data_IF_018111206147
#
_entry.id   IF_018111206147
#
_cell.length_a   1.000
_cell.length_b   1.000
_cell.length_c   1.000
_cell.angle_alpha   90.00
_cell.angle_beta   90.00
_cell.angle_gamma   90.00
#
_symmetry.space_group_name_H-M   'P 1'
#
loop_
_entity.id
_entity.type
_entity.pdbx_description
1 polymer ?
#
# COMPACT_ATOMS: atom_id res chain seq x y z
N UNK A 1 30.11 -33.85 -53.50
CA UNK A 1 31.00 -33.10 -52.72
C UNK A 1 29.97 -32.52 -51.68
N UNK A 2 30.67 -32.14 -50.49
CA UNK A 2 29.92 -31.23 -49.35
C UNK A 2 29.31 -30.38 -49.39
N UNK A 3 28.57 -30.24 -48.69
CA UNK A 3 27.68 -28.66 -47.87
C UNK A 3 28.54 -27.58 -47.34
N UNK A 4 27.95 -26.68 -47.87
CA UNK A 4 28.12 -25.14 -47.43
C UNK A 4 26.91 -24.19 -46.96
N UNK A 5 26.20 -24.80 -45.88
CA UNK A 5 24.91 -24.18 -45.12
C UNK A 5 25.64 -22.92 -44.78
N UNK A 6 25.06 -21.47 -45.76
CA UNK A 6 25.33 -20.43 -44.59
C UNK A 6 24.82 -20.03 -43.69
N UNK A 7 25.84 -20.07 -42.87
CA UNK A 7 25.40 -19.64 -40.95
C UNK A 7 24.54 -18.39 -41.02
N UNK A 8 23.16 -18.74 -40.43
CA UNK A 8 22.26 -18.24 -39.64
C UNK A 8 22.92 -16.91 -38.65
N UNK A 9 22.84 -15.84 -39.15
CA UNK A 9 23.40 -14.54 -37.94
C UNK A 9 22.69 -14.74 -36.68
N UNK A 10 23.49 -15.23 -35.76
CA UNK A 10 23.06 -15.43 -34.48
C UNK A 10 22.96 -14.05 -34.23
N UNK A 11 21.16 -13.34 -33.74
CA UNK A 11 20.56 -11.85 -32.96
C UNK A 11 21.78 -11.97 -31.91
N UNK A 12 22.73 -10.81 -32.18
CA UNK A 12 23.56 -10.70 -31.02
C UNK A 12 22.41 -10.41 -29.19
N UNK A 13 22.07 -11.47 -28.15
CA UNK A 13 21.74 -11.33 -27.11
C UNK A 13 22.28 -10.12 -26.51
N UNK A 14 21.22 -8.79 -27.18
CA UNK A 14 22.19 -7.90 -26.12
C UNK A 14 21.47 -8.30 -24.21
N UNK A 15 22.69 -8.31 -23.93
CA UNK A 15 22.87 -7.70 -22.59
C UNK A 15 22.54 -6.68 -22.08
N UNK A 16 21.57 -7.18 -21.20
CA UNK A 16 20.16 -6.30 -20.82
C UNK A 16 20.97 -5.49 -19.72
N UNK A 17 21.37 -4.13 -20.14
CA UNK A 17 22.23 -3.32 -19.18
C UNK A 17 21.28 -3.27 -18.01
N UNK A 18 22.27 -3.40 -16.59
CA UNK A 18 21.86 -3.35 -15.50
C UNK A 18 21.35 -1.40 -14.93
N UNK A 19 21.84 -0.73 -15.89
CA UNK A 19 21.44 0.82 -15.57
C UNK A 19 20.25 0.81 -16.47
N UNK A 20 19.99 0.38 -17.50
CA UNK A 20 18.35 0.27 -18.20
C UNK A 20 17.61 -0.39 -17.58
N UNK A 21 17.89 -1.46 -16.78
CA UNK A 21 16.99 -2.13 -16.18
C UNK A 21 16.50 -1.83 -14.91
N UNK A 22 17.65 -0.87 -14.05
CA UNK A 22 17.24 -0.29 -12.64
C UNK A 22 15.87 0.95 -13.24
N UNK A 23 17.17 2.13 -14.46
CA UNK A 23 15.93 2.94 -14.87
C UNK A 23 14.86 2.38 -15.44
N UNK A 24 14.14 1.42 -15.45
CA UNK A 24 13.23 1.26 -16.52
C UNK A 24 12.11 0.52 -15.13
N UNK A 25 12.92 -0.07 -13.76
CA UNK A 25 12.22 -0.15 -12.71
C UNK A 25 11.98 0.84 -11.74
N UNK A 26 12.89 2.01 -12.16
CA UNK A 26 12.57 3.04 -11.36
C UNK A 26 11.11 3.90 -12.18
N UNK A 27 11.23 3.66 -13.34
CA UNK A 27 10.49 4.47 -14.33
C UNK A 27 8.71 3.75 -14.09
N UNK A 28 8.72 2.44 -13.62
CA UNK A 28 7.75 1.71 -13.35
C UNK A 28 7.23 1.83 -11.88
N UNK A 29 7.04 2.99 -11.47
CA UNK A 29 6.27 3.10 -9.99
C UNK A 29 5.00 3.37 -10.59
N UNK A 30 3.95 3.18 -10.43
CA UNK A 30 2.77 3.53 -10.84
C UNK A 30 2.02 5.13 -9.98
N UNK A 31 2.81 6.38 -10.46
CA UNK A 31 2.50 7.44 -9.81
C UNK A 31 1.35 7.70 -9.83
N UNK A 32 0.29 7.13 -10.43
CA UNK A 32 -0.87 8.11 -10.41
C UNK A 32 -1.67 7.61 -9.16
N UNK A 33 -1.58 6.59 -9.12
CA UNK A 33 -1.99 5.78 -8.15
C UNK A 33 -2.09 6.41 -6.52
N UNK A 34 -0.72 6.20 -6.44
CA UNK A 34 0.08 7.27 -5.10
C UNK A 34 -0.43 8.16 -5.25
N UNK A 35 -0.14 9.42 -6.23
CA UNK A 35 -1.13 10.51 -5.61
C UNK A 35 -2.44 10.60 -5.71
N UNK A 36 -3.33 10.04 -5.78
CA UNK A 36 -4.78 9.54 -5.35
C UNK A 36 -4.78 8.86 -3.84
N UNK A 37 -4.09 8.09 -3.61
CA UNK A 37 -3.75 7.84 -2.18
C UNK A 37 -3.53 9.23 -1.39
N UNK A 38 -2.81 9.91 -2.04
CA UNK A 38 -1.86 10.80 -1.15
C UNK A 38 -3.21 11.92 -0.92
N UNK A 39 -4.23 12.11 -1.97
CA UNK A 39 -5.54 13.27 -1.80
C UNK A 39 -6.20 12.83 -0.59
N UNK A 40 -6.73 11.10 -0.93
CA UNK A 40 -7.54 10.43 0.18
C UNK A 40 -7.40 10.62 1.27
N UNK A 41 -5.89 9.99 1.85
CA UNK A 41 -5.33 10.14 3.17
C UNK A 41 -5.02 11.49 3.32
N UNK A 42 -4.67 12.29 2.97
CA UNK A 42 -4.77 14.18 3.09
C UNK A 42 -6.51 14.07 3.68
N UNK A 43 -7.13 13.92 3.26
CA UNK A 43 -9.06 14.45 3.06
C UNK A 43 -9.26 13.45 4.27
N UNK A 44 -8.69 12.52 4.86
CA UNK A 44 -9.20 11.31 5.98
C UNK A 44 -8.27 11.84 6.85
N UNK A 45 -7.64 12.29 6.68
CA UNK A 45 -6.18 12.70 8.04
C UNK A 45 -6.61 14.12 8.51
N UNK A 46 -7.39 15.18 7.99
CA UNK A 46 -8.01 16.19 8.23
C UNK A 46 -9.52 15.96 8.81
N UNK A 47 -10.26 15.83 8.21
CA UNK A 47 -11.86 15.24 8.44
C UNK A 47 -11.16 14.34 10.15
N UNK A 48 -10.43 13.53 9.55
CA UNK A 48 -10.41 12.46 11.03
C UNK A 48 -9.59 13.01 12.83
N UNK A 49 -8.80 14.66 11.92
CA UNK A 49 -7.84 14.75 12.76
C UNK A 49 -7.06 13.92 13.69
N UNK A 50 -6.52 12.86 12.65
CA UNK A 50 -5.93 11.77 12.84
C UNK A 50 -4.20 11.77 13.09
N UNK A 51 -3.38 11.08 13.61
CA UNK A 51 -1.67 11.11 13.80
C UNK A 51 -1.48 11.19 12.63
N UNK A 52 -1.85 9.37 11.69
CA UNK A 52 -1.29 9.62 10.32
C UNK A 52 -2.57 8.55 9.62
N UNK A 53 -2.77 8.54 8.00
CA UNK A 53 -3.31 7.70 7.42
C UNK A 53 -3.25 7.28 6.30
N UNK A 54 -2.90 5.69 5.82
CA UNK A 54 -2.47 5.30 4.85
C UNK A 54 -3.59 4.46 4.51
N UNK A 55 -3.31 3.47 2.98
CA UNK A 55 -4.06 2.52 2.37
C UNK A 55 -3.04 1.67 2.45
N UNK A 56 -3.40 -0.03 3.01
CA UNK A 56 -2.68 -1.03 2.70
C UNK A 56 -3.66 -1.52 1.66
N UNK A 57 -3.02 -1.59 0.28
CA UNK A 57 -3.29 -2.26 -1.29
C UNK A 57 -2.80 -3.65 -1.04
N UNK A 58 -3.95 -4.97 -1.57
CA UNK A 58 -3.48 -5.81 -1.30
C UNK A 58 -3.85 -6.93 -2.82
N UNK A 59 -3.22 -7.51 -3.90
CA UNK A 59 -3.11 -8.11 -4.59
C UNK A 59 -4.00 -8.88 -4.43
N UNK A 60 -4.99 -9.61 -4.91
CA UNK A 60 -5.68 -10.60 -4.38
C UNK A 60 -5.18 -12.07 -5.07
N UNK A 61 -4.52 -11.51 -6.05
CA UNK A 61 -3.68 -12.77 -6.85
C UNK A 61 -2.26 -12.51 -5.97
N UNK A 62 -1.89 -13.71 -5.32
CA UNK A 62 -1.31 -14.15 -4.63
C UNK A 62 -0.88 -13.09 -2.98
N UNK A 63 -1.92 -12.58 -2.97
CA UNK A 63 -2.45 -11.85 -1.51
C UNK A 63 -1.06 -11.24 -1.14
N UNK A 64 -0.68 -9.98 -1.63
CA UNK A 64 0.52 -9.06 -1.54
C UNK A 64 0.29 -7.82 -1.17
N UNK A 65 0.50 -7.71 0.28
CA UNK A 65 -0.03 -6.23 0.74
C UNK A 65 1.31 -5.26 0.75
N UNK A 66 0.71 -4.19 0.07
CA UNK A 66 1.77 -2.98 0.13
C UNK A 66 1.09 -1.46 0.79
N UNK A 67 2.26 -0.53 1.19
CA UNK A 67 1.77 0.93 1.42
C UNK A 67 2.15 1.49 0.34
N UNK A 68 1.99 2.24 -0.59
CA UNK A 68 3.06 3.10 -1.83
C UNK A 68 2.33 5.09 -1.27
N UNK A 69 1.74 5.11 -0.28
CA UNK A 69 1.38 6.32 0.22
C UNK A 69 0.88 6.90 1.63
N UNK A 70 1.67 7.35 2.79
CA UNK A 70 0.96 7.94 3.84
C UNK A 70 0.96 9.47 3.93
N UNK A 71 0.02 9.73 4.61
CA UNK A 71 -0.41 11.04 4.51
C UNK A 71 -0.69 11.47 3.02
N UNK A 72 -0.13 12.64 3.11
CA UNK A 72 0.38 13.59 1.93
C UNK A 72 1.72 13.30 1.45
N UNK A 73 2.51 12.11 1.66
CA UNK A 73 3.48 11.95 1.19
C UNK A 73 3.59 10.44 0.59
N UNK A 74 3.78 10.16 -1.11
CA UNK A 74 4.17 9.38 -1.83
C UNK A 74 5.33 9.01 -1.44
N UNK A 75 5.51 7.30 -1.10
CA UNK A 75 6.63 6.49 -0.44
C UNK A 75 7.78 6.78 -1.81
N UNK A 76 8.97 6.95 -1.69
CA UNK A 76 9.36 6.63 -2.93
C UNK A 76 9.69 5.53 -3.57
N UNK A 77 8.94 4.32 -2.91
CA UNK A 77 9.12 2.87 -3.45
C UNK A 77 7.76 2.28 -3.29
N UNK A 78 7.37 1.55 -3.75
CA UNK A 78 6.61 -0.13 -3.35
C UNK A 78 6.79 -0.52 -1.94
N UNK A 79 6.23 -0.32 -0.73
CA UNK A 79 6.69 -0.95 0.45
C UNK A 79 5.76 -1.96 0.52
N UNK A 80 6.47 -3.50 0.31
CA UNK A 80 5.79 -4.19 0.42
C UNK A 80 5.64 -4.41 2.13
N UNK A 81 4.70 -5.13 2.86
CA UNK A 81 4.50 -5.62 4.18
C UNK A 81 3.92 -7.31 4.33
N UNK A 82 4.44 -7.55 5.15
CA UNK A 82 3.22 -9.16 5.26
C UNK A 82 1.77 -9.05 5.66
N UNK A 83 1.40 -9.58 5.23
CA UNK A 83 0.10 -10.33 4.76
C UNK A 83 -0.61 -11.07 6.25
N UNK A 84 -0.99 -10.32 7.02
CA UNK A 84 -0.94 -10.64 8.29
C UNK A 84 -2.54 -11.96 8.80
N UNK A 85 -2.35 -12.55 9.59
CA UNK A 85 -3.90 -13.04 9.72
C UNK A 85 -5.00 -12.02 9.51
N UNK A 86 -4.89 -11.03 10.81
CA UNK A 86 -5.72 -10.15 10.92
C UNK A 86 -5.93 -9.43 10.19
N UNK A 87 -5.03 -9.11 8.94
CA UNK A 87 -5.26 -8.29 7.95
C UNK A 87 -6.49 -9.10 6.88
N UNK A 88 -6.01 -10.20 6.79
CA UNK A 88 -6.88 -11.29 5.93
C UNK A 88 -8.04 -11.14 6.45
N UNK A 89 -8.12 -11.16 7.66
CA UNK A 89 -9.92 -11.38 8.97
C UNK A 89 -10.34 -10.21 8.25
N UNK A 90 -9.60 -8.88 8.33
CA UNK A 90 -10.25 -7.51 8.14
C UNK A 90 -10.84 -7.67 6.62
N UNK A 91 -9.98 -7.97 6.05
CA UNK A 91 -11.31 -8.76 4.50
C UNK A 91 -12.38 -9.06 4.24
N UNK A 92 -12.71 -10.06 5.41
CA UNK A 92 -13.70 -10.56 5.22
C UNK A 92 -14.49 -10.23 5.91
N UNK A 93 -14.76 -8.80 6.42
CA UNK A 93 -15.67 -8.13 7.05
C UNK A 93 -15.92 -7.00 6.51
N UNK A 94 -16.93 -6.48 5.98
CA UNK A 94 -17.84 -5.55 5.85
C UNK A 94 -18.01 -4.40 6.57
N UNK A 95 -17.64 -4.36 8.19
CA UNK A 95 -17.44 -2.94 8.73
C UNK A 95 -15.94 -2.97 9.50
N UNK A 96 -15.52 -1.85 9.78
CA UNK A 96 -14.56 -1.31 10.47
C UNK A 96 -14.44 -1.96 11.42
N UNK A 97 -13.03 -2.31 11.91
CA UNK A 97 -12.40 -2.95 12.96
C UNK A 97 -10.94 -2.07 13.67
N UNK A 98 -10.85 -2.12 14.78
CA UNK A 98 -10.16 -1.42 15.40
C UNK A 98 -9.41 -1.98 16.25
N UNK A 99 -7.79 -1.93 16.41
CA UNK A 99 -6.63 -2.43 17.20
C UNK A 99 -5.42 -1.24 17.67
N UNK A 100 -4.72 -1.93 18.63
CA UNK A 100 -3.47 -0.83 18.63
C UNK A 100 -2.70 -1.53 17.72
N UNK A 101 -2.01 0.11 17.43
CA UNK A 101 -0.77 0.24 16.49
C UNK A 101 0.49 -0.83 17.06
N UNK A 102 0.83 -1.19 17.94
CA UNK A 102 2.07 -2.30 18.26
C UNK A 102 1.64 -3.82 18.26
N UNK A 103 0.13 -4.33 17.88
CA UNK A 103 -0.35 -5.14 17.40
C UNK A 103 -0.01 -5.62 16.05
N UNK A 104 0.38 -4.29 15.27
CA UNK A 104 0.85 -4.77 14.09
C UNK A 104 2.27 -5.44 13.32
N UNK A 105 2.75 -5.79 12.43
CA UNK A 105 3.55 -6.63 12.24
C UNK A 105 5.03 -5.33 12.10
N UNK A 106 6.16 -5.42 12.35
CA UNK A 106 7.24 -4.46 12.46
C UNK A 106 7.58 -4.19 11.65
N UNK A 107 7.18 -4.50 10.26
CA UNK A 107 7.26 -4.00 8.96
C UNK A 107 6.35 -2.82 8.56
N UNK A 108 5.19 -3.42 9.33
CA UNK A 108 3.67 -2.26 8.91
C UNK A 108 4.06 -0.58 10.10
N UNK A 109 4.79 -1.07 11.44
CA UNK A 109 5.42 -0.38 12.38
C UNK A 109 6.27 0.61 11.78
N UNK A 110 7.29 0.05 11.18
CA UNK A 110 8.38 0.83 10.59
C UNK A 110 8.01 1.37 9.22
N UNK A 111 7.48 1.50 8.77
CA UNK A 111 6.77 2.24 7.67
C UNK A 111 5.20 3.79 8.42
N UNK A 112 5.18 3.18 9.27
CA UNK A 112 3.86 4.32 10.46
C UNK A 112 5.00 5.17 11.04
N UNK A 113 6.03 4.65 12.03
CA UNK A 113 6.65 5.30 12.59
C UNK A 113 7.39 6.40 13.01
N UNK A 114 7.35 7.35 11.79
CA UNK A 114 7.99 8.65 11.45
C UNK A 114 7.10 9.59 11.42
N UNK A 115 5.62 8.96 10.85
CA UNK A 115 4.62 9.86 10.72
C UNK A 115 3.74 9.77 11.47
N UNK A 116 4.12 9.19 13.21
CA UNK A 116 3.20 9.01 14.41
C UNK A 116 4.26 9.81 15.33
N UNK A 117 2.92 10.54 16.51
CA UNK A 117 3.85 10.84 17.44
C UNK A 117 4.31 9.75 18.49
N UNK A 118 5.19 10.51 19.44
CA UNK A 118 6.02 9.37 19.93
C UNK A 118 5.74 8.25 21.12
N UNK A 119 4.73 8.65 21.24
CA UNK A 119 3.73 7.46 22.36
C UNK A 119 2.97 6.68 21.02
N UNK A 120 3.09 5.52 20.67
CA UNK A 120 3.28 4.90 19.56
C UNK A 120 2.34 3.78 20.75
N UNK A 121 2.24 3.44 21.76
CA UNK A 121 1.92 2.05 22.38
C UNK A 121 0.10 2.00 22.70
N UNK A 122 -0.29 2.79 22.81
CA UNK A 122 -1.90 3.22 23.29
C UNK A 122 -2.40 3.63 21.92
N UNK A 123 -1.66 4.05 20.45
CA UNK A 123 -2.41 4.53 19.41
C UNK A 123 -3.63 3.16 18.70
N UNK A 124 -4.46 4.00 18.48
CA UNK A 124 -5.76 3.13 17.98
C UNK A 124 -5.34 3.16 16.65
N UNK A 125 -5.87 2.06 15.47
CA UNK A 125 -5.81 1.95 14.02
C UNK A 125 -7.22 1.74 13.89
N UNK A 126 -8.12 2.36 12.91
CA UNK A 126 -9.30 2.02 12.66
C UNK A 126 -8.89 1.41 11.18
N UNK A 127 -9.32 0.30 10.69
CA UNK A 127 -9.03 -0.22 9.28
C UNK A 127 -10.67 -0.41 9.24
N UNK A 128 -10.99 0.44 7.45
CA UNK A 128 -12.10 -0.43 6.90
C UNK A 128 -11.63 -0.81 5.94
N UNK A 129 -12.32 -2.40 5.65
CA UNK A 129 -11.72 -3.02 4.37
C UNK A 129 -12.92 -1.92 3.24
N UNK A 130 -11.84 -2.02 1.81
CA UNK A 130 -12.61 -1.71 0.38
C UNK A 130 -12.20 -2.84 -0.44
N UNK A 131 -13.35 -3.85 -0.53
CA UNK A 131 -12.95 -4.66 -1.19
C UNK A 131 -13.39 -4.71 -3.11
N UNK A 132 -12.30 -4.92 -3.94
CA UNK A 132 -13.12 -5.10 -5.57
C UNK A 132 -12.13 -6.26 -5.68
N UNK A 133 -13.08 -6.82 -6.76
CA UNK A 133 -12.24 -8.08 -7.77
C UNK A 133 -11.30 -8.39 -8.09
N UNK A 134 -10.29 -7.50 -7.84
CA UNK A 134 -9.17 -6.86 -8.46
C UNK A 134 -8.24 -6.97 -7.29
N UNK A 135 -7.79 -5.96 -7.09
CA UNK A 135 -7.15 -5.77 -5.69
C UNK A 135 -8.25 -5.31 -4.37
N UNK A 136 -8.01 -5.34 -3.25
CA UNK A 136 -8.57 -4.48 -2.02
C UNK A 136 -7.90 -3.66 -1.63
N UNK A 137 -8.70 -2.87 -0.94
CA UNK A 137 -7.42 -2.13 -0.21
C UNK A 137 -8.10 -1.93 1.52
N UNK A 138 -7.10 -1.39 2.34
CA UNK A 138 -7.80 -1.81 3.93
C UNK A 138 -7.28 -0.56 4.26
N UNK A 139 -7.96 0.72 4.68
CA UNK A 139 -7.74 1.80 5.14
C UNK A 139 -7.73 2.13 6.46
N UNK A 140 -6.21 2.14 6.48
CA UNK A 140 -5.96 2.61 8.43
C UNK A 140 -5.88 4.10 8.65
N UNK A 141 -7.25 4.68 9.64
CA UNK A 141 -6.60 5.42 10.39
C UNK A 141 -6.18 5.61 11.43
N UNK A 142 -4.67 6.58 11.77
CA UNK A 142 -4.26 6.07 13.09
C UNK A 142 -4.33 6.76 13.96
N UNK A 143 -4.72 6.84 15.19
CA UNK A 143 -5.61 7.72 16.65
C UNK A 143 -6.39 8.95 16.31
N UNK A 144 -7.64 8.69 15.50
CA UNK A 144 -8.41 9.53 15.36
C UNK A 144 -9.25 10.07 16.32
N UNK A 145 -9.41 11.31 16.27
CA UNK A 145 -10.06 11.97 17.68
C UNK A 145 -11.41 11.87 17.78
N UNK A 146 -12.10 11.78 16.52
CA UNK A 146 -13.31 11.46 15.99
C UNK A 146 -13.85 9.80 17.22
N UNK A 147 -15.17 9.39 17.01
CA UNK A 147 -15.52 8.29 17.02
C UNK A 147 -15.64 7.44 15.75
N UNK A 148 -15.88 6.35 16.07
CA UNK A 148 -15.33 4.78 15.07
C UNK A 148 -15.93 5.03 13.79
N UNK A 149 -17.06 5.00 14.34
CA UNK A 149 -18.40 4.85 13.00
C UNK A 149 -18.68 6.26 12.05
N UNK A 150 -17.97 7.42 12.62
CA UNK A 150 -17.88 8.43 11.53
C UNK A 150 -16.61 8.17 10.96
N UNK A 151 -15.24 7.51 11.41
CA UNK A 151 -14.12 7.37 10.62
C UNK A 151 -14.68 6.74 9.25
N UNK A 152 -15.57 5.53 9.38
CA UNK A 152 -16.01 4.69 9.15
C UNK A 152 -16.70 4.70 7.58
N UNK A 153 -17.81 6.24 7.69
CA UNK A 153 -18.83 6.61 7.17
C UNK A 153 -17.91 7.73 6.33
N UNK A 154 -17.02 8.14 6.68
CA UNK A 154 -16.25 9.32 5.79
C UNK A 154 -15.29 8.52 4.86
N UNK A 155 -14.83 7.12 5.61
CA UNK A 155 -14.19 6.43 4.53
C UNK A 155 -14.70 6.05 3.24
N UNK A 156 -16.15 5.35 4.11
CA UNK A 156 -17.22 5.14 2.96
C UNK A 156 -17.50 5.61 2.01
N UNK A 157 -17.63 7.04 1.85
CA UNK A 157 -17.92 8.40 1.48
C UNK A 157 -17.12 8.41 0.20
N UNK A 158 -15.38 8.27 0.40
CA UNK A 158 -14.50 8.47 -0.47
C UNK A 158 -14.45 7.00 -1.53
N UNK A 159 -14.69 5.99 -1.22
CA UNK A 159 -15.22 5.02 -2.12
C UNK A 159 -15.98 4.26 -2.80
N UNK A 160 -17.06 5.11 -3.03
CA UNK A 160 -18.31 5.38 -3.25
C UNK A 160 -18.45 6.02 -4.76
#
# INVERSE_FOLDING_TARGET
>A
MASQKRHSRRKSIQNSDPGKILDLVLSLTDDGAAQLEVKINTYLHDECDADAVLQVVIHNVGMEASIDAVDSIALPRKNKICMTTKMADVLKTIMEQSDILTNFGSDFQSIVGPYVTKDNTKKRVIMFPVCDKTFSVIVCVIAPKLLEEHAAILIHECFL
#
